data_IF_790387415901
#
_entry.id   IF_790387415901
#
_cell.length_a   1.000
_cell.length_b   1.000
_cell.length_c   1.000
_cell.angle_alpha   90.00
_cell.angle_beta   90.00
_cell.angle_gamma   90.00
#
_symmetry.space_group_name_H-M   'P 1'
#
loop_
_entity.id
_entity.type
_entity.pdbx_description
1 polymer ?
#
# COMPACT_ATOMS: atom_id res chain seq x y z
N UNK A 1 -24.07 -6.77 -0.99
CA UNK A 1 -24.69 -6.18 -1.65
C UNK A 1 -23.78 -5.11 -2.58
N UNK A 2 -23.43 -5.44 -3.69
CA UNK A 2 -22.58 -4.48 -4.36
C UNK A 2 -22.74 -3.09 -3.49
N UNK A 3 -21.61 -1.62 -3.62
CA UNK A 3 -21.98 -0.78 -3.01
C UNK A 3 -22.46 -0.06 -4.36
N UNK A 4 -23.77 1.41 -3.89
CA UNK A 4 -24.52 1.99 -5.13
C UNK A 4 -26.09 1.03 -5.86
N UNK A 5 -26.13 0.08 -4.82
CA UNK A 5 -27.25 -0.66 -5.08
C UNK A 5 -28.88 0.28 -4.25
N UNK A 6 -28.10 0.70 -3.49
CA UNK A 6 -29.11 1.67 -2.20
C UNK A 6 -29.01 3.09 -2.89
N UNK A 7 -28.78 3.61 -3.70
CA UNK A 7 -29.29 4.87 -5.08
C UNK A 7 -30.29 4.37 -5.95
N UNK A 8 -30.51 3.09 -6.23
CA UNK A 8 -31.45 2.75 -7.15
C UNK A 8 -32.79 3.07 -6.17
N UNK A 9 -33.81 4.08 -6.88
CA UNK A 9 -35.80 3.83 -6.70
C UNK A 9 -36.04 2.60 -7.23
N UNK A 10 -35.72 1.41 -6.48
CA UNK A 10 -36.23 0.27 -6.98
C UNK A 10 -36.19 -1.12 -6.51
N UNK A 11 -36.97 -1.51 -6.02
CA UNK A 11 -37.24 -2.57 -4.99
C UNK A 11 -35.69 -3.73 -5.78
N UNK A 12 -34.81 -4.26 -4.77
CA UNK A 12 -33.81 -5.11 -4.65
C UNK A 12 -34.06 -6.29 -4.43
N UNK A 13 -33.75 -7.61 -4.69
CA UNK A 13 -34.23 -8.83 -4.47
C UNK A 13 -32.46 -9.26 -4.96
N UNK A 14 -31.53 -9.80 -3.99
CA UNK A 14 -30.70 -10.58 -3.92
C UNK A 14 -30.85 -12.08 -3.72
N UNK A 15 -30.88 -12.85 -5.06
CA UNK A 15 -30.38 -14.12 -5.22
C UNK A 15 -29.24 -14.97 -4.45
N UNK A 16 -29.89 -15.94 -3.65
CA UNK A 16 -28.47 -16.99 -3.68
C UNK A 16 -28.35 -17.75 -4.70
N UNK A 17 -26.89 -17.85 -5.37
CA UNK A 17 -26.57 -18.30 -6.66
C UNK A 17 -25.36 -19.62 -6.33
N UNK A 18 -25.35 -19.89 -4.55
CA UNK A 18 -25.07 -21.34 -4.63
C UNK A 18 -23.08 -20.67 -4.24
N UNK A 19 -22.64 -19.56 -4.41
CA UNK A 19 -21.96 -18.84 -4.02
C UNK A 19 -21.14 -18.93 -2.21
N UNK A 20 -20.53 -19.80 -1.36
CA UNK A 20 -20.32 -19.51 -0.42
C UNK A 20 -19.32 -18.32 0.19
N UNK A 21 -19.99 -17.47 1.34
CA UNK A 21 -19.48 -16.45 1.63
C UNK A 21 -17.94 -16.49 1.83
N UNK A 22 -17.43 -17.48 1.99
CA UNK A 22 -15.63 -17.66 2.31
C UNK A 22 -15.29 -17.46 1.08
N UNK A 23 -15.81 -17.55 -0.56
CA UNK A 23 -15.21 -16.78 -1.28
C UNK A 23 -14.99 -15.28 -1.35
N UNK A 24 -16.07 -14.60 -0.96
CA UNK A 24 -15.67 -13.53 -0.44
C UNK A 24 -14.84 -12.49 0.48
N UNK A 25 -13.29 -13.64 1.01
CA UNK A 25 -12.77 -13.49 1.94
C UNK A 25 -11.13 -13.92 1.57
N UNK A 26 -11.42 -14.45 0.23
CA UNK A 26 -9.65 -15.10 -0.16
C UNK A 26 -9.88 -14.52 -1.54
N UNK A 27 -8.66 -13.18 -1.96
CA UNK A 27 -8.33 -13.24 -3.95
C UNK A 27 -7.97 -13.94 -4.17
N UNK A 28 -8.10 -14.13 -5.71
CA UNK A 28 -8.02 -15.51 -6.89
C UNK A 28 -7.97 -14.74 -8.05
N UNK A 29 -7.20 -15.71 -8.77
CA UNK A 29 -7.20 -15.56 -9.83
C UNK A 29 -8.41 -14.53 -10.90
N UNK A 30 -9.42 -14.69 -10.53
CA UNK A 30 -10.84 -14.04 -11.10
C UNK A 30 -10.75 -13.06 -10.48
N UNK A 31 -10.28 -12.03 -9.78
CA UNK A 31 -9.96 -10.73 -9.24
C UNK A 31 -9.25 -9.76 -10.52
N UNK A 32 -7.95 -10.56 -11.43
CA UNK A 32 -7.75 -9.85 -12.23
C UNK A 32 -8.53 -9.63 -13.21
N UNK A 33 -9.54 -10.06 -13.67
CA UNK A 33 -9.84 -10.37 -14.57
C UNK A 33 -10.88 -8.46 -14.95
N UNK A 34 -11.01 -7.63 -13.70
CA UNK A 34 -11.15 -6.78 -14.24
C UNK A 34 -10.44 -5.42 -14.51
N UNK A 35 -8.65 -6.02 -13.62
CA UNK A 35 -7.73 -5.12 -14.44
C UNK A 35 -6.81 -4.40 -15.64
N UNK A 36 -7.91 -4.60 -16.31
CA UNK A 36 -7.31 -4.72 -18.19
C UNK A 36 -6.97 -3.32 -18.34
N UNK A 37 -5.73 -3.01 -19.29
CA UNK A 37 -5.27 -1.63 -19.48
C UNK A 37 -5.81 -1.22 -21.34
N UNK A 38 -6.82 -0.18 -21.13
CA UNK A 38 -6.86 -0.17 -22.46
C UNK A 38 -6.30 -0.16 -23.12
N UNK A 39 -6.22 -0.23 -24.64
CA UNK A 39 -5.17 -0.48 -25.71
C UNK A 39 -4.83 1.25 -26.06
N UNK A 40 -5.64 1.87 -25.96
CA UNK A 40 -5.74 3.21 -26.62
C UNK A 40 -5.49 3.97 -25.37
N UNK A 41 -5.18 4.00 -24.30
CA UNK A 41 -4.59 4.35 -23.13
C UNK A 41 -3.22 4.89 -23.80
N UNK A 42 -3.07 6.48 -22.52
CA UNK A 42 -2.34 7.34 -23.27
C UNK A 42 -1.36 7.63 -21.54
N UNK A 43 0.14 7.68 -21.99
CA UNK A 43 0.68 7.91 -20.32
C UNK A 43 -0.09 9.12 -19.40
N UNK A 44 -0.22 8.74 -18.18
CA UNK A 44 -0.83 9.43 -17.17
C UNK A 44 -2.14 8.60 -16.53
N UNK A 45 -2.61 7.63 -17.84
CA UNK A 45 -4.38 7.23 -17.90
C UNK A 45 -3.99 6.11 -16.67
N UNK A 46 -2.92 5.70 -16.75
CA UNK A 46 -2.83 4.11 -16.12
C UNK A 46 -2.31 4.52 -14.35
N UNK A 47 -2.28 5.70 -13.76
CA UNK A 47 -2.12 5.83 -12.61
C UNK A 47 -0.58 6.17 -12.55
N UNK A 48 0.17 6.89 -11.62
CA UNK A 48 1.17 7.31 -11.23
C UNK A 48 1.23 6.88 -9.33
N UNK A 49 2.55 6.56 -9.40
CA UNK A 49 3.12 5.20 -8.24
C UNK A 49 4.18 6.43 -7.56
N UNK A 50 4.25 6.58 -6.26
CA UNK A 50 5.08 7.32 -5.24
C UNK A 50 5.68 5.85 -4.36
N UNK A 51 7.07 5.32 -3.76
CA UNK A 51 7.11 4.45 -3.43
C UNK A 51 8.01 5.54 -2.64
N UNK A 52 7.81 4.89 -1.17
CA UNK A 52 8.44 5.84 -0.09
C UNK A 52 9.35 4.45 0.64
N UNK A 53 10.68 4.41 0.28
CA UNK A 53 11.15 3.57 0.69
C UNK A 53 12.51 3.28 0.63
N UNK A 54 13.47 2.45 1.21
CA UNK A 54 15.11 2.86 1.25
C UNK A 54 15.75 3.43 2.48
N UNK A 55 16.50 2.65 3.09
CA UNK A 55 17.52 3.61 4.32
C UNK A 55 18.64 2.47 4.22
N UNK A 56 18.61 1.45 5.14
CA UNK A 56 19.28 0.22 4.41
C UNK A 56 19.21 -0.66 3.79
N UNK A 57 18.51 -0.72 3.04
CA UNK A 57 17.98 -1.57 1.99
C UNK A 57 17.47 -0.78 0.53
N UNK A 58 18.20 -1.33 -0.36
CA UNK A 58 18.03 -0.53 -1.82
C UNK A 58 17.06 -1.53 -2.64
N UNK A 59 16.61 -3.38 -2.13
CA UNK A 59 16.29 -4.15 -3.23
C UNK A 59 14.75 -3.84 -2.89
N UNK A 60 14.35 -3.69 -1.79
CA UNK A 60 12.61 -3.85 -1.02
C UNK A 60 12.30 -2.47 -2.14
N UNK A 61 12.47 -1.40 -1.89
CA UNK A 61 11.42 -0.78 -2.81
C UNK A 61 11.82 -0.91 -4.01
N UNK A 62 12.78 -0.73 -4.51
CA UNK A 62 13.00 -0.74 -6.02
C UNK A 62 12.22 -2.33 -6.41
N UNK A 63 12.36 -3.29 -5.75
CA UNK A 63 11.50 -4.04 -6.15
C UNK A 63 9.84 -4.08 -6.38
N UNK A 64 9.46 -3.12 -5.18
CA UNK A 64 8.19 -2.35 -5.01
C UNK A 64 7.77 -1.61 -5.97
N UNK A 65 8.74 -0.78 -7.01
CA UNK A 65 8.74 0.22 -7.76
C UNK A 65 8.15 -0.65 -9.02
N UNK A 66 9.14 -1.87 -9.02
CA UNK A 66 9.00 -2.64 -10.44
C UNK A 66 7.55 -3.18 -10.43
N UNK A 67 7.21 -3.69 -9.34
CA UNK A 67 5.99 -4.67 -9.49
C UNK A 67 4.73 -3.67 -10.01
N UNK A 68 5.11 -2.42 -9.45
CA UNK A 68 4.31 -1.27 -9.61
C UNK A 68 4.04 -0.85 -11.58
N UNK A 69 5.29 -1.13 -11.75
CA UNK A 69 5.51 -0.84 -13.34
C UNK A 69 4.91 -2.23 -14.26
N UNK A 70 5.04 -3.23 -13.99
CA UNK A 70 4.64 -4.57 -14.57
C UNK A 70 3.24 -5.02 -14.03
N UNK A 71 2.17 -4.32 -13.00
CA UNK A 71 1.28 -3.97 -13.05
C UNK A 71 0.12 -3.49 -13.87
N UNK A 72 0.67 -2.22 -14.55
CA UNK A 72 0.75 -1.58 -15.41
C UNK A 72 0.70 0.40 -15.01
N UNK A 73 1.26 0.40 -13.91
CA UNK A 73 1.14 1.63 -13.96
C UNK A 73 1.84 2.49 -14.56
N UNK A 74 2.01 3.82 -15.28
CA UNK A 74 2.44 4.23 -16.37
C UNK A 74 3.47 5.15 -15.40
N UNK A 75 4.12 5.46 -14.52
CA UNK A 75 4.53 6.39 -13.85
C UNK A 75 4.87 5.81 -12.90
N UNK A 76 6.35 5.72 -12.14
CA UNK A 76 6.93 4.83 -11.34
C UNK A 76 7.58 5.78 -10.10
N UNK A 77 7.60 6.77 -9.32
CA UNK A 77 8.33 7.32 -8.49
C UNK A 77 8.96 6.95 -7.93
N UNK A 78 10.16 6.97 -6.74
CA UNK A 78 10.71 6.58 -5.33
C UNK A 78 11.31 7.57 -4.68
N UNK A 79 11.07 7.58 -3.59
CA UNK A 79 11.76 8.88 -2.89
C UNK A 79 12.57 7.75 -1.76
N UNK A 80 13.57 8.03 -1.56
CA UNK A 80 14.65 7.40 -0.88
C UNK A 80 15.83 8.24 -0.19
N UNK A 81 16.33 7.65 0.52
CA UNK A 81 17.85 8.39 1.03
C UNK A 81 19.09 8.53 -0.05
N UNK A 82 19.48 9.71 -0.21
CA UNK A 82 20.17 10.24 -1.23
C UNK A 82 21.45 8.82 -1.40
N UNK A 83 21.89 8.11 0.02
CA UNK A 83 22.94 7.06 -0.15
C UNK A 83 22.14 5.78 -1.13
N UNK A 84 21.34 4.99 -0.64
CA UNK A 84 20.69 4.07 -2.03
C UNK A 84 20.68 4.64 -3.11
N UNK A 85 20.02 6.19 -3.78
CA UNK A 85 19.35 6.63 -5.09
C UNK A 85 19.88 5.82 -6.15
N UNK A 86 20.83 5.70 -6.39
CA UNK A 86 21.86 5.14 -7.74
C UNK A 86 21.66 4.28 -7.60
N UNK A 87 21.55 3.54 -6.56
CA UNK A 87 21.85 1.58 -6.38
C UNK A 87 19.83 1.50 -6.67
N UNK A 88 18.66 2.27 -6.49
CA UNK A 88 17.58 1.74 -6.61
C UNK A 88 16.79 2.55 -8.63
N UNK A 89 18.07 3.57 -8.60
CA UNK A 89 17.95 3.74 -10.03
C UNK A 89 18.79 2.72 -10.63
N UNK A 90 19.58 2.07 -10.78
CA UNK A 90 20.21 0.90 -11.09
C UNK A 90 19.52 -0.22 -11.89
N UNK A 91 18.30 -0.71 -10.94
CA UNK A 91 17.32 -1.88 -11.04
C UNK A 91 16.60 -1.64 -12.82
N UNK A 92 15.73 -0.27 -12.62
CA UNK A 92 15.56 0.01 -14.12
C UNK A 92 15.74 1.72 -14.65
N UNK A 93 16.00 1.54 -15.77
CA UNK A 93 15.75 3.02 -16.70
C UNK A 93 14.57 4.20 -16.87
N UNK A 94 13.47 3.11 -16.25
CA UNK A 94 12.07 3.43 -16.10
C UNK A 94 11.65 4.09 -15.06
N UNK A 95 12.43 3.56 -13.83
CA UNK A 95 12.26 4.75 -12.68
C UNK A 95 12.77 5.68 -12.16
N UNK A 96 11.95 6.85 -11.56
CA UNK A 96 12.04 8.14 -11.32
C UNK A 96 12.22 8.31 -10.09
N UNK A 97 13.75 8.34 -9.15
CA UNK A 97 14.56 8.37 -7.87
C UNK A 97 14.34 10.02 -7.49
N UNK A 98 14.29 9.90 -6.29
CA UNK A 98 13.78 11.58 -5.66
C UNK A 98 15.00 10.69 -4.38
N UNK A 99 16.33 10.97 -4.57
CA UNK A 99 17.11 10.79 -3.14
C UNK A 99 16.87 12.42 -2.05
N UNK A 100 16.99 11.98 -1.64
CA UNK A 100 16.84 13.40 -0.01
C UNK A 100 18.07 13.27 0.68
N UNK A 101 18.44 14.20 1.50
CA UNK A 101 19.48 14.12 2.27
C UNK A 101 19.56 13.14 3.60
N UNK A 102 20.61 12.25 3.54
CA UNK A 102 21.07 11.97 4.88
C UNK A 102 21.05 10.29 4.70
N UNK A 103 21.12 9.07 5.53
CA UNK A 103 21.04 7.93 5.48
C UNK A 103 19.86 7.45 5.74
N UNK A 104 18.51 8.15 6.38
CA UNK A 104 17.45 7.27 6.43
C UNK A 104 16.65 8.38 5.92
N UNK A 105 14.99 7.83 6.51
CA UNK A 105 14.55 9.11 5.88
C UNK A 105 13.96 9.30 7.44
N UNK A 106 13.64 10.55 7.51
CA UNK A 106 13.07 11.20 8.80
C UNK A 106 12.32 12.42 9.12
N UNK A 107 11.79 12.98 9.76
CA UNK A 107 10.36 13.97 9.58
C UNK A 107 11.22 15.19 8.77
N UNK A 108 12.18 15.54 8.77
CA UNK A 108 12.57 17.13 8.05
C UNK A 108 12.43 16.73 6.53
N UNK A 109 12.27 15.24 6.38
CA UNK A 109 11.87 15.02 5.11
C UNK A 109 10.23 15.50 4.68
N UNK A 110 9.47 15.16 5.52
CA UNK A 110 7.64 15.05 5.58
C UNK A 110 7.18 16.39 4.11
N UNK A 111 7.47 17.42 4.85
CA UNK A 111 6.89 18.22 3.66
C UNK A 111 7.24 17.79 2.37
N UNK A 112 8.00 17.36 1.67
CA UNK A 112 8.84 17.50 0.32
C UNK A 112 8.44 15.49 0.15
N UNK A 113 8.08 14.85 0.63
CA UNK A 113 7.34 13.07 0.62
C UNK A 113 5.73 13.81 0.67
N UNK A 114 5.24 14.99 1.08
CA UNK A 114 3.96 15.07 0.66
C UNK A 114 3.73 15.67 -0.28
N UNK A 115 4.85 16.71 -0.82
CA UNK A 115 4.62 17.15 -1.96
C UNK A 115 4.83 16.27 -3.31
N UNK A 116 5.46 14.97 -2.92
CA UNK A 116 5.51 14.03 -4.56
C UNK A 116 4.13 13.91 -4.54
N UNK A 117 3.63 12.85 -3.21
CA UNK A 117 2.52 12.04 -2.44
C UNK A 117 1.60 12.84 -3.67
N UNK A 118 1.39 14.42 -3.37
CA UNK A 118 0.09 14.93 -4.18
C UNK A 118 0.02 14.74 -5.75
N UNK A 119 0.96 14.67 -6.35
CA UNK A 119 0.89 14.64 -7.70
C UNK A 119 1.01 12.77 -7.95
N UNK A 120 0.71 12.02 -6.86
CA UNK A 120 0.50 10.50 -7.77
C UNK A 120 -0.77 9.99 -7.24
N UNK A 121 -1.53 8.66 -7.57
CA UNK A 121 -2.61 8.19 -7.60
C UNK A 121 -2.90 7.25 -6.45
N UNK A 122 -1.52 6.55 -5.90
CA UNK A 122 -1.31 5.60 -4.85
C UNK A 122 0.42 6.58 -4.29
N UNK A 123 0.32 5.93 -3.01
CA UNK A 123 1.70 5.69 -2.32
C UNK A 123 1.63 4.37 -1.71
N UNK A 124 3.21 3.85 -2.02
CA UNK A 124 3.65 2.63 -1.31
C UNK A 124 4.39 3.23 -0.40
N UNK A 125 4.36 2.84 1.15
CA UNK A 125 5.24 3.10 2.05
C UNK A 125 6.06 2.23 2.68
N UNK A 126 6.94 1.91 3.17
CA UNK A 126 7.84 1.09 4.32
C UNK A 126 8.83 0.08 3.43
N UNK A 127 8.56 -0.24 2.21
CA UNK A 127 9.74 -1.47 1.72
C UNK A 127 11.37 -0.62 2.39
N UNK A 128 11.77 -1.43 2.67
CA UNK A 128 13.38 -1.52 3.00
C UNK A 128 13.81 0.03 3.65
N UNK A 129 12.82 0.80 4.99
CA UNK A 129 12.83 1.95 5.44
C UNK A 129 13.44 1.77 6.66
N UNK A 130 14.02 0.55 7.50
CA UNK A 130 14.74 0.10 8.76
C UNK A 130 14.08 0.46 10.10
N UNK A 131 14.55 0.82 10.77
CA UNK A 131 14.36 0.84 12.03
C UNK A 131 15.23 2.54 12.62
N UNK A 132 15.72 3.15 11.56
CA UNK A 132 16.61 4.33 12.31
C UNK A 132 15.54 5.32 13.13
N UNK A 133 16.47 6.23 13.72
CA UNK A 133 16.06 7.25 15.08
C UNK A 133 15.14 8.71 14.19
N UNK A 134 13.74 8.65 14.54
CA UNK A 134 12.95 9.30 13.84
C UNK A 134 12.27 8.67 12.33
N UNK A 135 12.57 7.47 12.03
CA UNK A 135 11.56 6.88 10.71
C UNK A 135 10.26 6.89 11.45
N UNK A 136 10.00 6.17 11.95
CA UNK A 136 8.43 5.28 12.76
C UNK A 136 7.62 6.75 12.68
N UNK A 137 8.31 8.03 13.89
CA UNK A 137 7.63 9.20 13.78
C UNK A 137 7.31 9.78 12.38
N UNK A 138 8.49 9.89 11.01
CA UNK A 138 8.30 10.42 9.75
C UNK A 138 6.90 9.55 9.03
N UNK A 139 6.89 8.16 9.06
CA UNK A 139 5.52 7.43 9.08
C UNK A 139 4.54 8.24 9.26
N UNK A 140 4.47 7.96 10.87
CA UNK A 140 3.10 8.53 11.36
C UNK A 140 2.99 9.61 10.81
N UNK A 141 3.37 11.04 11.04
CA UNK A 141 2.87 12.36 10.62
C UNK A 141 2.92 12.00 8.92
N UNK A 142 3.47 11.13 7.76
CA UNK A 142 3.14 11.14 6.52
C UNK A 142 1.32 10.49 6.49
N UNK A 143 1.09 9.47 7.03
CA UNK A 143 0.02 8.69 7.03
C UNK A 143 -0.71 9.57 8.22
N UNK A 144 -0.91 10.28 8.73
CA UNK A 144 -1.72 11.42 9.22
C UNK A 144 -1.96 13.16 8.33
N UNK A 145 -1.29 12.45 7.27
CA UNK A 145 -1.83 14.23 6.51
C UNK A 145 -1.44 13.43 4.89
N UNK A 146 -1.01 12.54 4.15
CA UNK A 146 -1.63 12.39 3.60
C UNK A 146 -2.90 11.88 2.92
N UNK A 147 -3.49 12.53 1.65
CA UNK A 147 -4.21 12.51 1.09
C UNK A 147 -4.43 11.00 0.39
N UNK A 148 -5.83 9.88 -0.22
CA UNK A 148 -5.64 9.44 -1.01
C UNK A 148 -5.50 7.68 -0.71
N UNK A 149 -4.56 6.78 -1.48
CA UNK A 149 -4.76 5.77 -1.59
C UNK A 149 -3.41 5.24 -0.78
N UNK A 150 -3.14 4.35 -0.03
CA UNK A 150 -1.70 4.30 0.78
C UNK A 150 -1.95 2.88 1.07
N UNK A 151 -0.52 2.56 0.25
CA UNK A 151 -0.37 1.11 0.34
C UNK A 151 0.81 0.48 1.62
N UNK A 152 0.67 0.33 2.89
CA UNK A 152 1.76 0.01 3.95
C UNK A 152 2.07 -1.42 4.19
N UNK A 153 3.21 -1.10 3.92
CA UNK A 153 3.87 -2.77 3.75
C UNK A 153 5.59 -2.51 4.97
N UNK A 154 5.98 -3.37 4.98
CA UNK A 154 6.97 -4.06 5.91
C UNK A 154 7.34 -2.89 7.47
N UNK A 155 8.56 -2.18 7.13
CA UNK A 155 8.49 -1.49 8.07
C UNK A 155 7.63 -0.34 8.95
N UNK A 156 6.99 0.35 7.74
CA UNK A 156 5.88 1.15 8.52
C UNK A 156 4.65 0.22 8.62
N UNK A 157 4.33 -0.77 8.78
CA UNK A 157 3.20 -1.63 9.22
C UNK A 157 2.89 -1.43 10.69
N UNK A 158 4.17 -1.21 11.49
CA UNK A 158 3.88 -1.27 13.02
C UNK A 158 3.40 0.16 13.81
N UNK A 159 3.38 1.25 12.98
CA UNK A 159 2.70 2.39 13.36
C UNK A 159 1.51 2.40 12.93
N UNK A 160 0.97 1.45 11.89
CA UNK A 160 -0.95 2.04 11.81
C UNK A 160 -1.54 2.06 12.89
N UNK A 161 -1.65 1.33 13.92
CA UNK A 161 -2.22 1.19 15.05
C UNK A 161 -2.79 2.36 15.59
N UNK A 162 -2.10 3.20 15.38
CA UNK A 162 -1.29 4.03 16.46
C UNK A 162 -1.44 5.66 15.57
N UNK A 163 -1.84 5.54 14.22
CA UNK A 163 -2.48 6.59 13.14
C UNK A 163 -3.93 6.97 12.81
N UNK A 164 -4.25 8.37 13.54
CA UNK A 164 -5.75 8.12 12.98
C UNK A 164 -5.42 9.05 11.37
N UNK A 165 -6.02 8.57 10.29
CA UNK A 165 -6.00 8.96 8.95
C UNK A 165 -7.11 8.87 8.23
N UNK A 166 -7.50 10.11 6.98
CA UNK A 166 -8.21 9.71 6.27
C UNK A 166 -7.88 9.41 4.94
N UNK A 167 -6.59 9.04 4.96
CA UNK A 167 -6.00 8.33 3.44
C UNK A 167 -6.83 6.46 3.70
N UNK A 168 -7.17 6.17 2.71
CA UNK A 168 -7.46 4.73 2.35
C UNK A 168 -6.35 3.93 2.14
N UNK A 169 -5.76 3.00 3.50
CA UNK A 169 -4.90 2.40 3.69
C UNK A 169 -5.41 0.93 3.18
N UNK A 170 -4.39 -0.32 2.74
CA UNK A 170 -3.92 -1.68 2.53
C UNK A 170 -2.63 -1.79 2.87
N UNK A 171 -3.00 -2.41 4.39
CA UNK A 171 -1.53 -3.06 5.05
C UNK A 171 -1.98 -4.36 4.48
N UNK A 172 -0.53 -4.78 3.91
CA UNK A 172 0.11 -6.05 3.39
C UNK A 172 1.24 -6.88 4.56
N UNK A 173 0.34 -6.73 5.85
CA UNK A 173 1.43 -7.66 6.73
C UNK A 173 1.30 -9.08 6.73
N UNK A 174 2.52 -9.77 6.54
CA UNK A 174 2.92 -11.31 6.54
C UNK A 174 2.51 -11.43 8.63
N UNK A 175 2.31 -12.79 8.49
CA UNK A 175 1.56 -13.26 9.96
C UNK A 175 2.95 -12.55 10.96
N UNK A 176 3.77 -12.24 10.66
CA UNK A 176 4.89 -11.87 11.77
C UNK A 176 4.60 -10.49 12.31
N UNK A 177 4.32 -9.40 11.06
CA UNK A 177 4.09 -8.13 11.28
C UNK A 177 2.20 -8.00 11.63
N UNK A 178 2.03 -8.81 11.24
CA UNK A 178 0.21 -8.68 11.99
C UNK A 178 0.20 -8.79 13.43
N UNK A 179 0.96 -9.68 13.79
CA UNK A 179 0.84 -9.82 15.68
C UNK A 179 1.98 -8.60 16.21
N UNK A 180 2.39 -7.76 15.23
CA UNK A 180 3.35 -6.70 16.21
C UNK A 180 2.74 -5.41 15.50
N UNK A 181 1.56 -5.64 15.17
CA UNK A 181 0.59 -4.61 14.85
C UNK A 181 -0.81 -4.99 15.84
N UNK A 182 -0.74 -6.04 16.63
CA UNK A 182 -1.78 -6.28 17.56
C UNK A 182 -2.71 -7.48 17.36
N UNK A 183 -2.61 -7.72 16.13
CA UNK A 183 -3.56 -8.73 15.39
C UNK A 183 -2.98 -10.46 15.84
N UNK A 184 -4.08 -10.98 15.47
CA UNK A 184 -4.36 -12.55 15.69
C UNK A 184 -3.98 -13.36 14.91
N UNK A 185 -3.09 -14.58 14.77
CA UNK A 185 -3.20 -15.45 13.65
C UNK A 185 -3.67 -16.55 14.12
N UNK A 186 -3.97 -17.64 12.92
CA UNK A 186 -4.05 -18.79 13.33
C UNK A 186 -3.48 -19.75 12.01
N UNK A 187 -3.59 -21.29 12.51
CA UNK A 187 -2.80 -21.94 11.46
C UNK A 187 -4.56 -22.30 10.63
N UNK A 188 -5.44 -22.61 10.57
CA UNK A 188 -6.49 -22.91 9.79
C UNK A 188 -6.80 -22.09 9.10
N UNK A 189 -6.91 -21.54 7.54
CA UNK A 189 -7.03 -20.69 6.77
C UNK A 189 -8.22 -19.89 6.85
N UNK A 190 -9.36 -20.97 7.51
CA UNK A 190 -10.69 -20.30 7.71
C UNK A 190 -11.08 -19.44 8.90
N UNK A 191 -10.26 -20.07 9.61
CA UNK A 191 -10.68 -18.71 11.27
C UNK A 191 -9.09 -17.75 11.06
N UNK A 192 -7.84 -17.82 10.42
CA UNK A 192 -7.09 -17.04 10.23
C UNK A 192 -7.95 -15.61 9.36
N UNK A 193 -8.52 -16.08 8.48
CA UNK A 193 -9.31 -15.58 7.66
C UNK A 193 -10.01 -14.48 8.59
N UNK A 194 -10.87 -15.36 9.76
CA UNK A 194 -11.88 -14.80 10.23
C UNK A 194 -11.12 -13.54 11.35
N UNK A 195 -10.12 -14.08 11.98
CA UNK A 195 -9.12 -13.09 12.76
C UNK A 195 -8.60 -12.05 11.97
N UNK A 196 -8.21 -12.11 10.86
CA UNK A 196 -8.14 -10.75 9.84
C UNK A 196 -8.73 -9.73 9.77
N UNK A 197 -9.93 -10.41 9.27
CA UNK A 197 -11.03 -9.54 9.14
C UNK A 197 -11.71 -8.85 10.37
N UNK A 198 -11.13 -9.23 11.53
CA UNK A 198 -12.04 -8.69 12.63
C UNK A 198 -10.88 -7.41 12.95
N UNK A 199 -9.68 -7.85 12.95
CA UNK A 199 -8.92 -6.93 12.71
C UNK A 199 -8.66 -5.46 12.12
N UNK A 200 -8.79 -5.98 10.71
CA UNK A 200 -9.26 -5.06 9.58
C UNK A 200 -10.32 -4.37 10.12
N UNK A 201 -11.15 -4.79 10.43
CA UNK A 201 -12.73 -3.61 10.83
C UNK A 201 -12.42 -2.90 12.16
N UNK A 202 -11.56 -3.17 13.02
CA UNK A 202 -11.10 -2.42 14.37
C UNK A 202 -10.46 -1.45 13.91
N UNK A 203 -9.12 -1.56 13.02
CA UNK A 203 -8.81 -1.17 12.51
C UNK A 203 -8.96 0.01 11.38
N UNK A 204 -10.21 -0.13 11.09
CA UNK A 204 -11.02 0.68 10.13
C UNK A 204 -10.05 0.93 8.64
N UNK A 205 -9.11 -0.20 8.38
CA UNK A 205 -8.09 -0.17 7.15
C UNK A 205 -8.58 -1.91 6.20
N UNK A 206 -8.19 -1.73 4.89
CA UNK A 206 -7.93 -2.91 4.51
C UNK A 206 -6.36 -4.01 4.58
N UNK A 207 -6.58 -4.97 5.09
CA UNK A 207 -5.50 -6.23 5.40
C UNK A 207 -5.71 -7.39 4.41
N UNK A 208 -4.54 -7.09 3.79
CA UNK A 208 -3.97 -8.44 2.98
C UNK A 208 -3.01 -9.26 3.69
N UNK A 209 -3.17 -10.33 3.79
CA UNK A 209 -2.36 -11.45 5.00
C UNK A 209 -1.86 -12.59 4.09
#
# INVERSE_FOLDING_TARGET
TKPGLDRLDAAVTVADIGIPAAAERFTGPGDLLGLGRDADSHKGENGGVLVVGGGPYAGAPAWSARAALRAGADLVRVACPAGVANEIQGFSADLIVHGVPGEALAPVHLDRLLDLAATQDVVVIGPGLGDADGTAELVRRFLARVDGRVVVDADALRVVPEVDTDAELVCTPHQGELREMGGETASEPGERGERVRSFAAELGHTLLV
#
